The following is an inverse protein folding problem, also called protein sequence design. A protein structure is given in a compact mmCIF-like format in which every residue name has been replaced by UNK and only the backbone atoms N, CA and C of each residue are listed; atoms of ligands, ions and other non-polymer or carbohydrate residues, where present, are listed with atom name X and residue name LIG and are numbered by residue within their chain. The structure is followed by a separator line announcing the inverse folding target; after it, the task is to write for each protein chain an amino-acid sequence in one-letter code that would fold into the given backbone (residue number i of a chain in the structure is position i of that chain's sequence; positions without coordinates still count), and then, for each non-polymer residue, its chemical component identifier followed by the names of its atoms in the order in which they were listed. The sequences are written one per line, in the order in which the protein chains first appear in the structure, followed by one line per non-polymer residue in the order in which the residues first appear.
data_IF_233241227192
#
_entry.id   IF_233241227192
#
_cell.length_a   1.000
_cell.length_b   1.000
_cell.length_c   1.000
_cell.angle_alpha   90.00
_cell.angle_beta   90.00
_cell.angle_gamma   90.00
#
_symmetry.space_group_name_H-M   'P 1'
#
loop_
_entity.id
_entity.type
_entity.pdbx_description
1 polymer ?
#
# COMPACT_ATOMS: atom_id res chain seq x y z
N UNK A 1 -16.77 8.73 25.76
CA UNK A 1 -17.38 9.13 27.02
C UNK A 1 -18.28 7.48 27.33
N UNK A 2 -19.42 7.66 26.46
CA UNK A 2 -20.34 6.53 26.68
C UNK A 2 -20.27 5.16 27.33
N UNK A 3 -18.78 4.21 26.49
CA UNK A 3 -18.68 3.66 26.96
C UNK A 3 -18.07 3.59 28.41
N UNK A 4 -17.06 4.18 28.58
CA UNK A 4 -16.94 4.43 30.19
C UNK A 4 -17.64 4.43 31.27
N UNK A 5 -19.24 5.21 30.86
CA UNK A 5 -20.36 5.39 31.67
C UNK A 5 -21.03 3.60 31.86
N UNK A 6 -20.81 3.07 30.72
CA UNK A 6 -21.29 1.86 30.85
C UNK A 6 -20.58 0.65 31.33
N UNK A 7 -19.46 0.84 31.32
CA UNK A 7 -18.07 -0.04 32.48
C UNK A 7 -18.52 0.28 34.17
N UNK A 8 -18.68 1.55 34.17
CA UNK A 8 -18.77 2.18 35.26
C UNK A 8 -19.93 1.35 36.12
N UNK A 9 -21.27 1.31 34.90
CA UNK A 9 -22.89 1.46 35.75
C UNK A 9 -22.96 -0.78 35.44
N UNK A 10 -21.94 -1.71 34.99
CA UNK A 10 -21.85 -2.63 34.67
C UNK A 10 -22.79 -2.97 33.68
N UNK A 11 -22.98 -2.28 32.44
CA UNK A 11 -23.91 -2.06 31.25
C UNK A 11 -22.92 -2.59 30.56
N UNK A 12 -23.72 -3.18 29.31
CA UNK A 12 -23.07 -3.60 27.47
C UNK A 12 -23.26 -2.02 27.24
N UNK A 13 -22.53 -1.80 26.37
CA UNK A 13 -22.78 -0.42 25.66
C UNK A 13 -23.76 -0.69 24.09
N UNK A 14 -24.77 0.24 23.65
CA UNK A 14 -24.89 -0.15 22.40
C UNK A 14 -24.00 0.36 21.37
N UNK A 15 -24.14 0.03 19.88
CA UNK A 15 -23.15 0.67 18.84
C UNK A 15 -23.03 1.90 18.63
N UNK A 16 -21.86 2.22 19.23
CA UNK A 16 -21.39 3.51 18.98
C UNK A 16 -19.47 4.01 18.26
N UNK A 17 -19.77 5.09 18.09
CA UNK A 17 -18.16 5.67 17.50
C UNK A 17 -17.35 5.43 18.32
N UNK A 18 -17.18 5.11 19.43
CA UNK A 18 -16.04 4.96 20.45
C UNK A 18 -15.29 3.75 20.41
N UNK A 19 -14.17 3.62 20.37
CA UNK A 19 -13.21 2.64 20.80
C UNK A 19 -13.45 1.95 21.66
N UNK A 20 -14.21 1.20 22.30
CA UNK A 20 -14.12 0.51 24.00
C UNK A 20 -12.70 -0.09 24.41
N UNK A 21 -12.59 0.24 25.71
CA UNK A 21 -11.19 -0.05 26.43
C UNK A 21 -10.48 0.92 25.99
N UNK A 22 -10.24 2.01 24.85
CA UNK A 22 -9.23 3.07 24.68
C UNK A 22 -9.02 3.99 25.38
N UNK A 23 -9.77 4.22 26.83
CA UNK A 23 -9.86 5.24 28.21
C UNK A 23 -9.78 3.94 29.20
N UNK A 24 -9.57 2.82 29.62
CA UNK A 24 -9.09 1.88 30.15
C UNK A 24 -7.79 2.40 31.68
N UNK A 25 -7.29 3.49 31.00
CA UNK A 25 -6.24 3.62 31.49
C UNK A 25 -6.52 5.26 32.91
N UNK A 26 -7.93 5.27 32.61
CA UNK A 26 -8.55 5.90 33.39
C UNK A 26 -9.26 5.39 35.03
N UNK A 27 -9.55 4.14 34.84
CA UNK A 27 -9.81 3.42 35.40
C UNK A 27 -9.24 2.12 36.23
N UNK A 28 -9.38 2.46 37.74
CA UNK A 28 -8.68 1.77 38.33
C UNK A 28 -8.91 0.04 38.20
N UNK A 29 -10.16 0.04 37.73
CA UNK A 29 -10.19 -1.55 37.42
C UNK A 29 -11.27 -1.70 36.14
N UNK A 30 -10.74 -1.49 35.17
CA UNK A 30 -11.23 -1.57 33.70
C UNK A 30 -12.47 -3.05 33.45
N UNK A 31 -13.30 -3.46 33.48
CA UNK A 31 -14.33 -4.32 33.32
C UNK A 31 -14.00 -5.29 32.12
N UNK A 32 -14.09 -4.20 31.13
CA UNK A 32 -13.98 -4.38 29.94
C UNK A 32 -12.55 -4.72 29.04
N UNK A 33 -12.05 -6.00 28.57
CA UNK A 33 -10.63 -6.20 28.32
C UNK A 33 -10.82 -6.07 26.39
N UNK A 34 -10.56 -5.32 25.80
CA UNK A 34 -10.21 -5.31 24.34
C UNK A 34 -9.73 -6.78 23.49
N UNK A 35 -10.25 -7.31 22.81
CA UNK A 35 -9.33 -8.05 21.89
C UNK A 35 -9.28 -7.60 20.23
N UNK A 36 -8.42 -8.05 19.82
CA UNK A 36 -7.96 -7.65 18.44
C UNK A 36 -8.91 -8.11 17.21
N UNK A 37 -9.53 -7.48 16.73
CA UNK A 37 -10.28 -8.23 15.79
C UNK A 37 -9.49 -9.00 14.51
N UNK A 38 -10.31 -10.76 14.25
CA UNK A 38 -10.29 -11.68 13.42
C UNK A 38 -9.99 -11.12 12.52
N UNK A 39 -9.16 -11.59 11.40
CA UNK A 39 -8.59 -11.48 10.17
C UNK A 39 -9.66 -11.82 8.97
N UNK A 40 -10.33 -11.77 8.63
CA UNK A 40 -11.69 -12.01 7.47
C UNK A 40 -10.90 -12.64 6.07
N UNK A 41 -10.26 -11.81 5.63
CA UNK A 41 -9.91 -12.50 4.83
C UNK A 41 -7.99 -12.49 4.83
N UNK A 42 -7.44 -13.75 4.52
CA UNK A 42 -5.89 -14.12 4.66
C UNK A 42 -5.64 -13.92 3.37
N UNK A 43 -4.27 -13.72 3.08
CA UNK A 43 -3.39 -13.33 2.30
C UNK A 43 -3.53 -14.56 0.82
N UNK A 44 -3.70 -14.48 -0.14
CA UNK A 44 -3.55 -15.97 -1.06
C UNK A 44 -1.86 -15.68 -1.41
N UNK A 45 -1.65 -17.07 -1.39
CA UNK A 45 -0.29 -17.33 -2.04
C UNK A 45 0.76 -16.15 -3.68
N UNK A 46 1.20 -15.52 -3.06
CA UNK A 46 2.45 -14.97 -4.48
C UNK A 46 2.50 -16.06 -5.40
N UNK A 47 1.95 -16.80 -6.60
CA UNK A 47 2.91 -17.60 -7.51
C UNK A 47 3.10 -17.07 -9.10
N UNK A 48 4.24 -17.13 -9.45
CA UNK A 48 4.38 -16.52 -11.05
C UNK A 48 3.17 -17.19 -11.65
N UNK A 49 2.70 -16.25 -12.69
CA UNK A 49 1.67 -16.48 -13.61
C UNK A 49 2.33 -16.77 -14.74
N UNK A 50 2.51 -17.41 -15.49
CA UNK A 50 3.07 -18.35 -16.83
C UNK A 50 2.55 -16.35 -17.19
N UNK A 51 3.63 -16.10 -18.30
CA UNK A 51 3.28 -15.04 -19.29
C UNK A 51 1.93 -14.82 -20.08
N UNK A 52 1.05 -14.73 -19.67
CA UNK A 52 0.52 -14.63 -20.53
C UNK A 52 0.19 -13.23 -21.36
N UNK A 53 0.29 -12.82 -22.88
CA UNK A 53 0.90 -11.85 -23.83
C UNK A 53 -0.64 -10.73 -23.60
N UNK A 54 -0.58 -10.31 -22.41
CA UNK A 54 -1.93 -9.21 -22.85
C UNK A 54 -0.76 -8.15 -22.58
N UNK A 55 -0.34 -6.75 -23.92
CA UNK A 55 0.11 -6.01 -23.56
C UNK A 55 -0.73 -4.64 -22.55
N UNK A 56 -0.25 -4.44 -21.42
CA UNK A 56 -0.58 -3.27 -20.81
C UNK A 56 -0.10 -2.14 -21.26
N UNK A 57 0.70 -2.17 -22.58
CA UNK A 57 0.81 -0.64 -22.96
C UNK A 57 2.31 -0.22 -22.18
N UNK A 58 2.55 -0.70 -20.86
CA UNK A 58 3.48 -0.12 -20.35
C UNK A 58 4.90 -0.50 -21.20
N UNK A 59 5.77 0.95 -20.57
CA UNK A 59 7.22 0.98 -21.67
C UNK A 59 8.21 1.07 -20.69
N UNK A 60 9.76 0.56 -20.69
CA UNK A 60 10.54 0.63 -19.97
C UNK A 60 11.84 0.25 -21.18
N UNK A 61 12.47 1.15 -20.77
CA UNK A 61 13.57 1.63 -22.10
C UNK A 61 14.65 -0.11 -22.30
N UNK A 62 14.80 -0.48 -20.69
CA UNK A 62 15.86 -1.46 -20.82
C UNK A 62 14.85 -3.21 -21.08
N UNK A 63 14.81 -3.63 -21.72
CA UNK A 63 14.15 -5.05 -22.25
C UNK A 63 14.99 -6.00 -21.49
N UNK A 64 16.18 -6.00 -21.81
CA UNK A 64 17.17 -7.10 -22.16
C UNK A 64 17.49 -7.92 -20.36
N UNK A 65 17.10 -7.04 -19.41
CA UNK A 65 17.08 -7.13 -17.82
C UNK A 65 15.82 -7.98 -17.40
N UNK A 66 14.82 -7.78 -17.87
CA UNK A 66 13.67 -8.36 -17.48
C UNK A 66 13.35 -10.02 -16.75
N UNK A 67 13.89 -10.25 -17.35
CA UNK A 67 13.79 -12.27 -16.93
C UNK A 67 14.65 -12.24 -15.72
N UNK A 68 15.94 -11.28 -15.26
CA UNK A 68 17.05 -11.59 -14.39
C UNK A 68 15.79 -10.16 -12.96
N UNK A 69 14.98 -9.07 -13.30
CA UNK A 69 14.81 -8.11 -12.64
C UNK A 69 13.38 -9.10 -12.29
N UNK A 70 12.77 -9.81 -12.90
CA UNK A 70 11.75 -11.09 -12.42
C UNK A 70 12.01 -11.77 -11.42
N UNK A 71 13.07 -12.08 -11.83
CA UNK A 71 13.52 -13.77 -10.92
C UNK A 71 13.91 -12.92 -9.44
N UNK A 72 14.50 -11.93 -9.24
CA UNK A 72 14.51 -11.60 -8.00
C UNK A 72 13.15 -10.93 -6.99
N UNK A 73 12.60 -10.69 -7.67
CA UNK A 73 10.87 -10.93 -7.18
C UNK A 73 10.58 -11.91 -6.04
N UNK A 74 11.34 -12.88 -6.67
CA UNK A 74 11.20 -14.52 -6.03
C UNK A 74 11.85 -14.53 -4.21
N UNK A 75 13.10 -13.30 -4.01
CA UNK A 75 13.69 -13.54 -3.24
C UNK A 75 13.79 -12.83 -2.01
N UNK A 76 12.56 -11.86 -2.18
CA UNK A 76 12.65 -10.90 -0.66
C UNK A 76 11.79 -11.70 -0.05
N UNK A 77 12.05 -12.03 1.31
CA UNK A 77 11.07 -12.04 2.13
C UNK A 77 11.62 -12.01 3.73
N UNK A 78 12.18 -11.02 3.56
CA UNK A 78 12.42 -10.44 5.02
C UNK A 78 11.52 -9.27 5.34
N UNK A 79 10.19 -9.66 5.88
CA UNK A 79 9.25 -8.75 6.29
C UNK A 79 9.66 -8.13 7.67
N UNK A 80 10.15 -8.33 8.27
CA UNK A 80 11.09 -7.48 9.82
C UNK A 80 11.50 -6.18 9.69
N UNK A 81 11.92 -5.97 8.54
CA UNK A 81 12.46 -4.36 8.04
C UNK A 81 11.20 -3.38 8.06
N UNK A 82 10.23 -3.93 7.04
CA UNK A 82 9.21 -3.23 6.01
C UNK A 82 7.90 -3.53 6.95
N UNK A 83 7.81 -4.52 7.89
CA UNK A 83 6.39 -4.78 8.97
C UNK A 83 6.58 -5.13 9.84
N UNK A 84 7.57 -3.87 11.02
CA UNK A 84 7.93 -4.16 12.08
C UNK A 84 6.73 -4.79 13.39
N UNK A 85 5.68 -4.24 12.97
CA UNK A 85 4.35 -4.30 13.69
C UNK A 85 3.19 -5.67 13.04
N UNK A 86 3.55 -6.06 11.89
CA UNK A 86 3.00 -7.15 11.28
C UNK A 86 2.33 -6.68 10.47
N UNK A 87 1.64 -7.07 9.23
CA UNK A 87 0.79 -6.72 8.26
C UNK A 87 -0.35 -6.75 8.64
N UNK A 88 -1.29 -5.32 8.01
CA UNK A 88 -2.77 -4.66 8.40
C UNK A 88 -3.51 -6.05 7.67
N UNK A 89 -3.95 -6.41 8.91
CA UNK A 89 -5.50 -7.75 8.89
C UNK A 89 -6.73 -7.07 8.24
N UNK A 90 -6.99 -7.43 7.30
CA UNK A 90 -8.18 -7.64 6.32
C UNK A 90 -9.45 -8.08 6.96
N UNK A 91 -10.01 -7.12 7.55
CA UNK A 91 -11.31 -7.13 8.20
C UNK A 91 -12.36 -6.89 7.29
N UNK A 92 -12.37 -7.40 6.23
CA UNK A 92 -13.42 -7.73 5.35
C UNK A 92 -13.37 -8.47 3.99
N UNK A 93 -14.17 -9.29 3.43
CA UNK A 93 -14.23 -9.97 2.26
C UNK A 93 -13.56 -9.32 0.93
N UNK A 94 -12.20 -10.15 0.97
CA UNK A 94 -11.64 -9.77 -0.27
C UNK A 94 -10.87 -10.97 -0.86
N UNK A 95 -9.94 -10.48 -2.16
CA UNK A 95 -8.80 -11.30 -2.79
C UNK A 95 -8.07 -9.97 -2.96
N UNK A 96 -6.59 -10.86 -1.92
CA UNK A 96 -5.53 -10.04 -2.70
C UNK A 96 -4.62 -10.82 -2.02
N UNK A 97 -2.88 -10.28 -2.26
CA UNK A 97 -1.97 -11.15 -2.69
C UNK A 97 -0.52 -10.40 -1.79
N UNK A 98 0.12 -11.01 -0.79
CA UNK A 98 1.44 -10.00 -0.62
C UNK A 98 2.40 -9.82 -1.77
N UNK A 99 2.96 -9.04 -1.74
CA UNK A 99 4.47 -8.40 -2.67
C UNK A 99 4.93 -7.68 -2.35
N UNK A 100 6.28 -9.02 -1.67
CA UNK A 100 7.42 -8.12 -0.92
C UNK A 100 8.42 -8.20 -2.25
N UNK A 101 9.26 -6.80 -1.42
CA UNK A 101 10.35 -6.59 -2.24
C UNK A 101 11.68 -5.57 -1.45
N UNK A 102 12.35 -5.90 -1.93
CA UNK A 102 13.45 -5.42 -0.94
C UNK A 102 13.46 -4.24 0.35
N UNK A 103 12.93 -3.36 -0.58
CA UNK A 103 12.25 -1.85 0.34
C UNK A 103 11.55 -1.31 0.42
N UNK A 104 10.00 -2.24 0.42
CA UNK A 104 8.91 -2.09 0.71
C UNK A 104 8.34 -3.65 0.15
N UNK A 105 6.77 -3.73 1.14
CA UNK A 105 5.98 -4.73 1.27
C UNK A 105 4.51 -3.89 0.28
N UNK A 106 3.61 -4.85 -0.17
CA UNK A 106 2.00 -4.86 -0.42
C UNK A 106 1.11 -5.41 -0.67
N UNK A 107 0.19 -5.02 0.20
CA UNK A 107 -1.31 -5.90 -0.34
C UNK A 107 -1.89 -5.81 -1.83
N UNK A 108 -1.73 -6.31 -2.15
CA UNK A 108 -2.19 -6.24 -3.67
C UNK A 108 -3.55 -6.96 -3.98
N UNK A 109 -4.64 -6.30 -4.07
CA UNK A 109 -5.85 -6.54 -3.92
C UNK A 109 -6.24 -6.93 -6.02
N UNK A 110 -6.44 -8.27 -6.17
CA UNK A 110 -7.06 -8.26 -7.73
C UNK A 110 -8.16 -7.80 -8.08
N UNK A 111 -9.64 -7.42 -7.05
CA UNK A 111 -10.43 -7.18 -7.29
C UNK A 111 -10.40 -5.64 -7.56
N UNK A 112 -8.97 -4.56 -7.02
CA UNK A 112 -8.92 -3.27 -7.49
C UNK A 112 -8.36 -3.14 -8.33
N UNK A 113 -7.68 -3.90 -9.06
CA UNK A 113 -5.95 -4.24 -9.69
C UNK A 113 -4.94 -2.69 -8.87
N UNK A 114 -5.13 -2.79 -7.74
CA UNK A 114 -4.52 -2.09 -6.71
C UNK A 114 -3.60 -2.42 -5.54
N UNK A 115 -2.59 -1.72 -4.97
CA UNK A 115 -2.17 -1.70 -3.48
C UNK A 115 -3.76 -1.78 -2.98
N UNK A 116 -3.99 -2.30 -1.54
CA UNK A 116 -4.77 -1.83 -0.18
C UNK A 116 -3.70 -1.44 0.61
N UNK A 117 -2.90 -1.73 0.97
CA UNK A 117 -1.37 -1.02 1.37
C UNK A 117 -0.40 -1.27 1.05
N UNK A 118 0.91 -0.11 0.95
CA UNK A 118 2.26 -0.53 0.85
C UNK A 118 2.94 0.13 2.16
N UNK A 119 3.73 -1.05 2.57
CA UNK A 119 4.95 -0.76 3.90
C UNK A 119 5.77 -0.50 3.49
N UNK A 120 6.30 0.15 4.12
CA UNK A 120 8.14 0.38 4.05
C UNK A 120 8.93 1.55 5.22
N UNK A 121 10.05 1.07 5.46
CA UNK A 121 10.41 1.44 6.49
C UNK A 121 11.53 2.59 5.72
N UNK A 122 11.64 3.74 6.54
CA UNK A 122 13.18 4.59 6.22
C UNK A 122 13.89 5.05 7.24
N UNK A 123 15.53 5.03 6.88
CA UNK A 123 16.05 4.95 7.90
C UNK A 123 16.41 6.12 8.48
N UNK A 124 16.92 6.95 8.95
CA UNK A 124 17.72 7.86 9.84
C UNK A 124 18.37 9.11 8.14
N UNK A 125 19.41 8.17 7.57
CA UNK A 125 20.06 8.27 6.77
C UNK A 125 19.93 8.24 5.57
N UNK A 126 18.66 8.35 5.27
CA UNK A 126 17.88 7.35 3.92
C UNK A 126 18.59 8.93 2.89
N UNK A 127 19.23 8.45 1.86
CA UNK A 127 19.35 9.60 0.80
C UNK A 127 17.97 9.28 -0.47
N UNK A 128 17.92 10.83 -0.49
CA UNK A 128 17.01 10.27 -1.79
C UNK A 128 17.45 10.82 -3.43
N UNK A 129 17.59 9.89 -4.23
CA UNK A 129 18.50 9.71 -5.06
C UNK A 129 17.56 10.13 -6.51
N UNK A 130 18.05 11.11 -7.32
CA UNK A 130 16.66 11.30 -8.15
C UNK A 130 16.52 9.94 -9.13
N UNK A 131 15.50 10.02 -9.65
CA UNK A 131 14.66 8.63 -10.76
C UNK A 131 16.08 9.57 -11.72
N UNK A 132 16.70 7.61 -12.54
CA UNK A 132 17.25 8.58 -14.01
C UNK A 132 16.21 8.57 -15.22
N UNK A 133 16.68 9.42 -15.96
CA UNK A 133 15.67 10.05 -17.03
C UNK A 133 14.83 8.65 -17.71
N UNK A 134 15.88 6.97 -17.98
CA UNK A 134 15.45 6.16 -18.21
C UNK A 134 14.38 5.71 -17.50
N UNK A 135 13.89 6.09 -16.49
CA UNK A 135 12.97 5.44 -15.39
C UNK A 135 12.07 6.37 -15.61
N UNK A 136 12.06 7.68 -15.87
CA UNK A 136 11.00 9.34 -15.76
C UNK A 136 9.21 8.62 -15.84
N UNK A 137 9.92 7.85 -17.22
CA UNK A 137 8.61 7.57 -18.06
C UNK A 137 8.63 5.87 -17.52
N UNK A 138 9.07 5.33 -16.87
CA UNK A 138 9.11 3.55 -17.25
C UNK A 138 8.01 3.30 -16.09
N UNK A 139 7.06 2.27 -16.67
CA UNK A 139 5.99 1.76 -16.10
C UNK A 139 6.40 -0.07 -16.16
N UNK A 140 6.77 -0.64 -15.25
CA UNK A 140 6.94 -2.27 -15.67
C UNK A 140 5.79 -3.03 -15.61
N UNK A 141 5.27 -3.97 -16.00
CA UNK A 141 4.17 -4.98 -16.00
C UNK A 141 4.86 -6.13 -14.44
N UNK A 142 4.20 -6.62 -13.50
CA UNK A 142 4.88 -7.18 -12.53
C UNK A 142 4.40 -8.65 -13.24
N UNK A 143 4.95 -9.78 -13.10
CA UNK A 143 4.88 -10.99 -13.48
C UNK A 143 4.14 -11.98 -12.59
N UNK A 144 4.05 -11.88 -11.14
CA UNK A 144 3.47 -12.44 -10.22
C UNK A 144 2.24 -11.99 -10.23
N UNK A 145 1.39 -11.03 -11.30
CA UNK A 145 0.05 -10.57 -10.83
C UNK A 145 -0.17 -10.89 -12.64
N UNK A 146 -0.95 -11.70 -12.99
CA UNK A 146 -2.00 -11.50 -14.18
C UNK A 146 -2.51 -10.53 -14.78
N UNK A 147 -2.35 -9.93 -16.21
CA UNK A 147 -2.89 -9.40 -16.74
C UNK A 147 -4.20 -8.54 -16.84
N UNK A 148 -5.15 -9.52 -16.28
CA UNK A 148 -6.91 -9.56 -16.26
C UNK A 148 -6.92 -8.72 -14.57
N UNK A 149 -6.15 -8.74 -13.56
CA UNK A 149 -5.72 -8.48 -12.55
C UNK A 149 -5.03 -6.76 -12.62
N UNK A 150 -4.60 -6.79 -13.44
CA UNK A 150 -3.26 -5.61 -13.41
C UNK A 150 -3.96 -3.88 -14.27
N UNK A 151 -3.77 -3.55 -13.80
CA UNK A 151 -3.67 -1.74 -14.71
C UNK A 151 -3.18 -1.91 -15.79
N UNK A 152 -3.78 -0.95 -16.62
CA UNK A 152 -3.03 -0.43 -17.84
C UNK A 152 -2.97 0.84 -18.45
N UNK A 153 -1.22 0.53 -18.40
CA UNK A 153 -0.88 1.82 -18.89
C UNK A 153 -1.29 2.65 -20.15
N UNK A 154 -2.15 1.92 -21.34
CA UNK A 154 -2.92 2.26 -22.26
C UNK A 154 -4.40 3.57 -21.63
N UNK A 155 -4.48 2.82 -20.38
CA UNK A 155 -5.59 3.81 -19.69
C UNK A 155 -5.44 4.91 -19.51
N UNK A 156 -4.05 5.33 -18.59
CA UNK A 156 -3.47 6.40 -18.00
C UNK A 156 -3.18 7.38 -19.66
N UNK A 157 -2.78 6.86 -20.46
CA UNK A 157 -2.62 7.47 -21.75
C UNK A 157 -3.75 8.12 -22.20
N UNK A 158 -4.82 7.14 -22.33
CA UNK A 158 -6.37 7.38 -23.14
C UNK A 158 -6.82 8.63 -22.01
N UNK A 159 -6.85 8.51 -20.73
CA UNK A 159 -7.75 9.55 -20.06
C UNK A 159 -6.85 10.98 -19.86
N UNK A 160 -7.58 12.14 -19.71
CA UNK A 160 -6.91 13.13 -20.10
C UNK A 160 -6.69 13.83 -18.52
N UNK A 161 -7.49 13.40 -17.56
CA UNK A 161 -7.66 13.94 -16.01
C UNK A 161 -6.69 13.30 -14.81
N UNK A 162 -6.35 12.27 -15.57
CA UNK A 162 -5.87 11.26 -14.33
C UNK A 162 -4.84 10.75 -14.75
N UNK A 163 -3.51 10.52 -13.73
CA UNK A 163 -2.44 9.66 -14.30
C UNK A 163 -2.04 9.07 -13.39
N UNK A 164 -1.28 8.12 -12.82
CA UNK A 164 -0.48 6.93 -12.13
C UNK A 164 0.19 7.95 -11.45
N UNK A 165 0.33 7.44 -10.06
CA UNK A 165 1.28 7.48 -8.69
C UNK A 165 1.59 6.50 -8.28
N UNK A 166 2.78 6.59 -7.71
CA UNK A 166 3.51 5.40 -6.87
C UNK A 166 3.35 5.16 -5.27
N UNK A 167 3.36 4.09 -5.49
CA UNK A 167 2.75 4.52 -3.42
C UNK A 167 4.15 4.10 -2.44
N UNK A 168 5.12 3.04 -3.11
CA UNK A 168 6.40 3.69 -2.36
C UNK A 168 7.38 4.29 -3.52
N UNK A 169 8.10 5.21 -3.42
CA UNK A 169 9.05 6.31 -4.20
C UNK A 169 9.81 5.47 -4.35
N UNK A 170 10.33 5.67 -6.15
CA UNK A 170 11.44 4.83 -6.40
C UNK A 170 12.25 6.15 -5.74
N UNK A 171 12.75 7.36 -5.48
CA UNK A 171 13.57 8.35 -5.00
C UNK A 171 14.42 7.56 -4.09
N UNK A 172 13.54 6.81 -3.18
CA UNK A 172 13.89 6.39 -2.12
C UNK A 172 14.18 5.06 -2.37
N UNK A 173 14.32 3.78 -2.87
CA UNK A 173 15.12 3.18 -3.47
C UNK A 173 16.38 2.81 -2.75
N UNK A 174 17.18 2.20 -2.38
CA UNK A 174 18.55 2.47 -1.84
C UNK A 174 19.62 1.70 -3.23
N UNK A 175 19.53 1.51 -3.95
CA UNK A 175 19.76 1.70 -5.54
C UNK A 175 19.30 1.32 -6.64
N UNK A 176 20.05 1.51 -7.53
CA UNK A 176 19.19 1.67 -9.06
C UNK A 176 18.64 0.15 -9.61
N UNK A 177 19.40 -1.48 -9.36
CA UNK A 177 18.50 -2.17 -9.22
C UNK A 177 16.60 -1.97 -8.78
N UNK A 178 16.86 -1.66 -7.42
CA UNK A 178 15.53 -1.69 -6.23
C UNK A 178 14.72 -0.51 -7.08
N UNK A 179 15.06 0.25 -8.03
CA UNK A 179 13.99 1.50 -8.36
C UNK A 179 13.37 0.88 -9.57
N UNK A 180 13.87 -0.56 -10.12
CA UNK A 180 13.11 -1.49 -11.02
C UNK A 180 11.87 -1.71 -10.72
N UNK A 181 12.10 -2.24 -9.28
CA UNK A 181 10.95 -2.86 -8.15
C UNK A 181 9.71 -1.76 -7.73
N UNK A 182 10.37 -0.53 -8.00
CA UNK A 182 9.62 0.37 -7.54
C UNK A 182 8.74 1.10 -8.52
N UNK A 183 9.02 0.97 -10.01
CA UNK A 183 8.52 1.20 -10.95
C UNK A 183 7.31 -0.14 -11.71
N UNK A 184 7.42 -1.40 -11.29
CA UNK A 184 6.04 -1.71 -11.26
C UNK A 184 4.99 -1.56 -10.85
N UNK A 185 3.99 -1.44 -12.22
CA UNK A 185 2.52 -1.19 -12.25
C UNK A 185 1.42 -1.51 -10.87
N UNK A 186 1.65 -2.75 -10.44
CA UNK A 186 1.29 -3.46 -9.02
C UNK A 186 1.77 -1.96 -7.75
N UNK A 187 2.51 -1.55 -8.05
CA UNK A 187 2.87 -0.36 -7.15
C UNK A 187 2.54 1.10 -7.56
N UNK A 188 1.45 0.93 -8.24
CA UNK A 188 0.63 2.44 -9.10
C UNK A 188 -0.65 2.10 -8.54
N UNK A 189 -1.16 3.26 -8.23
CA UNK A 189 -2.41 3.84 -8.09
C UNK A 189 -3.01 5.48 -9.03
N UNK A 190 -4.01 5.41 -9.37
CA UNK A 190 -4.90 6.34 -10.16
C UNK A 190 -4.54 7.61 -8.99
N UNK A 191 -4.03 8.92 -9.68
CA UNK A 191 -3.82 10.26 -8.91
C UNK A 191 -4.23 11.52 -10.31
N UNK A 192 -4.71 12.12 -9.80
CA UNK A 192 -4.96 13.63 -10.40
C UNK A 192 -3.61 14.13 -10.85
N UNK A 193 -3.27 15.05 -11.68
CA UNK A 193 -1.95 15.69 -11.64
C UNK A 193 -1.53 16.92 -10.34
N UNK A 194 -2.88 17.21 -10.13
CA UNK A 194 -2.64 18.52 -8.98
C UNK A 194 -2.80 17.27 -7.79
N UNK A 195 -2.60 16.04 -7.31
CA UNK A 195 -2.60 15.57 -6.25
C UNK A 195 -0.85 14.89 -6.38
N UNK A 196 -1.18 14.71 -7.50
CA UNK A 196 0.52 13.85 -7.60
C UNK A 196 1.55 14.63 -7.31
N UNK A 197 1.45 16.43 -7.26
CA UNK A 197 2.63 17.54 -7.24
C UNK A 197 2.28 16.99 -5.70
N UNK A 198 1.44 17.05 -4.61
CA UNK A 198 1.22 17.14 -3.01
C UNK A 198 1.82 15.69 -2.94
N UNK A 199 1.64 14.44 -3.28
CA UNK A 199 2.10 13.31 -2.86
C UNK A 199 3.48 12.95 -3.07
N UNK A 200 3.94 13.41 -4.27
CA UNK A 200 5.62 13.82 -4.43
C UNK A 200 6.28 14.69 -3.23
N UNK A 201 5.51 15.77 -3.02
CA UNK A 201 6.19 16.42 -2.05
C UNK A 201 6.07 15.72 -1.01
N UNK A 202 5.13 14.89 -0.14
CA UNK A 202 5.10 14.36 0.60
C UNK A 202 6.58 13.11 0.87
N UNK A 203 6.06 12.39 -0.27
CA UNK A 203 7.32 11.19 -0.18
C UNK A 203 8.68 11.69 -0.29
N UNK A 204 9.01 12.72 -1.22
CA UNK A 204 10.44 13.39 -1.38
C UNK A 204 10.63 13.67 -0.05
N UNK A 205 10.03 14.63 0.36
CA UNK A 205 10.47 15.72 1.27
C UNK A 205 10.14 15.73 3.13
N UNK A 206 9.32 15.39 2.92
CA UNK A 206 8.32 15.48 4.35
C UNK A 206 8.88 14.13 5.20
N UNK A 207 8.72 13.02 4.22
CA UNK A 207 8.80 11.53 4.50
C UNK A 207 10.41 11.52 4.97
N UNK A 208 11.69 11.44 4.19
CA UNK A 208 12.94 12.31 4.44
C UNK A 208 12.92 12.80 5.87
N UNK A 209 12.52 13.98 6.11
CA UNK A 209 12.40 14.91 7.05
C UNK A 209 12.09 14.15 8.55
N UNK A 210 11.12 13.46 8.69
CA UNK A 210 10.11 12.78 9.33
C UNK A 210 11.20 11.87 9.96
N UNK A 211 11.80 10.69 9.00
CA UNK A 211 12.67 9.58 9.19
C UNK A 211 14.26 10.05 9.68
N UNK A 212 14.76 11.24 9.19
CA UNK A 212 15.88 12.41 9.86
C UNK A 212 15.63 12.85 11.23
N UNK A 213 14.01 13.23 11.40
CA UNK A 213 13.77 13.71 13.15
C UNK A 213 13.41 12.56 14.44
N UNK A 214 12.91 11.62 13.79
CA UNK A 214 12.13 10.53 14.43
C UNK A 214 13.47 9.46 14.92
N UNK A 215 14.65 9.10 13.80
CA UNK A 215 15.65 8.00 13.98
C UNK A 215 14.80 6.92 13.23
N UNK A 216 14.75 7.10 12.01
CA UNK A 216 13.88 6.12 10.77
C UNK A 216 12.20 6.52 11.33
N UNK A 217 11.95 6.06 10.29
CA UNK A 217 9.59 5.95 10.33
C UNK A 217 9.70 4.73 9.80
N UNK A 218 8.46 4.12 9.99
CA UNK A 218 8.15 3.12 8.90
C UNK A 218 6.58 3.75 8.53
N UNK A 219 6.29 3.62 7.26
CA UNK A 219 5.23 4.41 6.57
C UNK A 219 4.59 3.25 5.90
N UNK A 220 2.83 3.69 6.28
CA UNK A 220 1.97 2.49 5.76
C UNK A 220 1.07 3.65 5.01
N UNK A 221 0.90 3.25 3.34
CA UNK A 221 0.09 4.14 2.87
C UNK A 221 -0.86 3.44 1.68
N UNK A 222 -1.82 3.86 1.38
CA UNK A 222 -3.18 2.95 0.40
C UNK A 222 -4.05 4.13 0.25
N UNK A 223 -4.97 3.83 -0.91
CA UNK A 223 -5.84 4.56 -1.34
C UNK A 223 -7.02 4.03 -0.27
N UNK A 224 -8.41 4.89 -0.14
CA UNK A 224 -9.43 5.25 0.34
C UNK A 224 -10.59 5.47 -0.60
N UNK A 225 -11.25 4.77 -0.60
CA UNK A 225 -12.86 4.76 -1.66
C UNK A 225 -13.87 4.85 -0.01
N UNK A 226 -14.39 6.41 -0.19
CA UNK A 226 -15.52 6.51 0.51
C UNK A 226 -16.29 7.47 -0.27
N UNK A 227 -17.03 7.40 -1.23
CA UNK A 227 -17.90 7.86 -2.27
C UNK A 227 -19.28 8.75 -1.79
N UNK A 228 -19.61 7.94 -0.50
CA UNK A 228 -20.86 8.69 -0.08
C UNK A 228 -21.01 9.34 1.38
N UNK A 229 -19.21 9.47 1.58
CA UNK A 229 -18.97 9.98 2.81
C UNK A 229 -19.47 10.48 4.08
N UNK A 230 -19.49 8.69 4.79
CA UNK A 230 -20.05 7.88 5.56
C UNK A 230 -18.97 7.78 6.33
N UNK A 231 -17.90 7.54 6.07
CA UNK A 231 -16.52 7.50 7.09
C UNK A 231 -16.32 6.10 6.85
N UNK A 232 -16.68 5.11 6.48
CA UNK A 232 -16.60 3.61 6.47
C UNK A 232 -16.35 3.62 4.85
N UNK A 233 -15.85 2.16 4.59
CA UNK A 233 -15.26 1.61 3.33
C UNK A 233 -16.20 1.19 2.52
N UNK A 234 -16.21 2.15 1.60
CA UNK A 234 -17.01 1.58 0.27
C UNK A 234 -16.66 -0.33 -0.24
N UNK A 235 -18.23 -0.39 -0.74
CA UNK A 235 -18.33 -1.78 -1.36
C UNK A 235 -17.59 -1.79 -2.93
N UNK A 236 -16.93 -2.90 -3.39
CA UNK A 236 -16.97 -3.24 -4.89
C UNK A 236 -18.28 -2.37 -5.41
N UNK A 237 -19.35 -2.56 -5.09
CA UNK A 237 -20.51 -1.61 -6.41
C UNK A 237 -20.87 -0.29 -6.17
N UNK A 238 -20.77 0.29 -4.51
CA UNK A 238 -20.51 1.60 -4.25
C UNK A 238 -19.13 2.58 -4.98
N UNK A 239 -18.29 1.90 -5.35
CA UNK A 239 -16.98 2.56 -6.22
C UNK A 239 -17.42 2.95 -7.51
N UNK A 240 -18.13 1.66 -8.03
CA UNK A 240 -18.51 1.69 -9.82
C UNK A 240 -19.76 3.11 -9.57
N UNK A 241 -20.59 3.56 -8.75
CA UNK A 241 -21.69 4.35 -8.94
C UNK A 241 -21.04 5.65 -9.37
#
# INVERSE_FOLDING_TARGET
LYNVMCDLLGLKPAPNNGTHGSLNHLLRSPSFRPTMPEEVSRPTASNLVPTVTDDLGCSCDEKNKVEELNQRLRQAIDDNRNLPFGRPAVLFHTKYTILHHTDYISGYSETLSMPVWTSYTISRQVEVSPVPDVLSSCVRPDARVAPAFSQSCNNYRAERHVTHGFLYPPQLSSNLDKKYDAVLITNTVPMYPAFRRIWGYLQKTLVKRYATERNGVNVLVGPVFDYNYDGARDSAEKIKE
#
